data_IF_088158148952
#
_entry.id   IF_088158148952
#
_cell.length_a   1.000
_cell.length_b   1.000
_cell.length_c   1.000
_cell.angle_alpha   90.00
_cell.angle_beta   90.00
_cell.angle_gamma   90.00
#
_symmetry.space_group_name_H-M   'P 1'
#
loop_
_entity.id
_entity.type
_entity.pdbx_description
1 polymer ?
#
# COMPACT_ATOMS: atom_id res chain seq x y z
N UNK A 1 30.71 29.28 37.56
CA UNK A 1 31.16 30.07 36.19
C UNK A 1 29.73 30.62 35.37
N UNK A 2 29.37 31.59 36.02
CA UNK A 2 28.00 32.12 34.89
C UNK A 2 28.68 33.55 33.87
N UNK A 3 28.58 33.37 32.64
CA UNK A 3 29.20 34.37 31.93
C UNK A 3 27.22 34.87 31.10
N UNK A 4 27.01 35.97 31.56
CA UNK A 4 25.98 37.11 31.47
C UNK A 4 26.72 37.68 30.25
N UNK A 5 26.12 37.99 28.91
CA UNK A 5 26.99 39.50 28.42
C UNK A 5 25.79 39.73 27.11
N UNK A 6 25.77 41.41 26.87
CA UNK A 6 25.10 42.12 26.90
C UNK A 6 24.76 42.33 25.09
N UNK A 7 23.91 42.74 25.17
CA UNK A 7 22.99 43.45 23.70
C UNK A 7 24.14 44.69 23.23
N UNK A 8 24.04 44.81 21.92
CA UNK A 8 24.60 46.12 21.65
C UNK A 8 24.07 46.44 19.64
N UNK A 9 23.24 47.83 19.83
CA UNK A 9 22.52 47.73 18.32
C UNK A 9 23.83 49.11 17.67
N UNK A 10 24.19 48.96 16.29
CA UNK A 10 25.36 49.97 15.50
C UNK A 10 24.33 50.14 14.59
N UNK A 11 24.35 51.41 13.37
CA UNK A 11 23.44 51.75 12.88
C UNK A 11 24.06 52.33 11.44
N UNK A 12 23.81 52.22 10.01
CA UNK A 12 23.78 53.19 9.04
C UNK A 12 25.18 52.89 8.31
N UNK A 13 25.06 53.41 6.99
CA UNK A 13 23.88 54.09 6.02
C UNK A 13 23.46 53.70 4.86
N UNK A 14 22.75 54.30 3.67
CA UNK A 14 21.97 54.55 2.80
C UNK A 14 22.78 54.90 1.61
N UNK A 15 22.99 54.71 0.65
CA UNK A 15 23.07 55.01 -0.91
C UNK A 15 22.17 54.45 -2.03
N UNK A 16 21.33 54.41 -2.77
CA UNK A 16 20.89 55.53 -3.44
C UNK A 16 21.48 55.79 -5.17
N UNK A 17 20.24 55.10 -5.89
CA UNK A 17 20.19 55.53 -7.08
C UNK A 17 19.21 54.92 -8.11
N UNK A 18 18.53 55.30 -8.98
CA UNK A 18 17.19 55.96 -9.87
C UNK A 18 16.74 55.77 -10.81
N UNK A 19 15.46 55.74 -10.90
CA UNK A 19 14.93 56.01 -12.27
C UNK A 19 14.76 54.68 -12.89
N UNK A 20 13.28 54.42 -14.09
CA UNK A 20 12.60 55.19 -14.34
C UNK A 20 11.10 54.18 -14.97
N UNK A 21 10.39 55.17 -15.39
CA UNK A 21 9.03 54.22 -16.61
C UNK A 21 7.95 54.33 -15.48
N UNK A 22 6.77 55.14 -15.70
CA UNK A 22 5.42 55.70 -15.94
C UNK A 22 4.75 54.15 -16.73
N UNK A 23 3.44 54.40 -15.78
CA UNK A 23 2.44 53.37 -16.96
C UNK A 23 1.10 52.91 -16.26
N UNK A 24 0.22 54.15 -15.78
CA UNK A 24 -0.85 53.13 -15.29
C UNK A 24 -1.46 52.05 -16.16
N UNK A 25 -2.17 50.93 -15.34
CA UNK A 25 -2.92 49.88 -16.56
C UNK A 25 -4.13 49.35 -15.17
N UNK A 26 -5.00 49.67 -15.67
CA UNK A 26 -6.48 49.16 -14.88
C UNK A 26 -6.48 47.59 -15.01
N UNK A 27 -6.56 47.11 -14.31
CA UNK A 27 -7.52 45.85 -14.74
C UNK A 27 -7.91 45.17 -13.39
N UNK A 28 -9.43 45.04 -13.23
CA UNK A 28 -10.27 44.04 -12.95
C UNK A 28 -9.78 42.74 -11.85
N UNK A 29 -10.69 43.21 -10.54
CA UNK A 29 -10.90 41.79 -9.75
C UNK A 29 -11.34 40.70 -10.57
N UNK A 30 -11.05 39.42 -10.64
CA UNK A 30 -11.64 38.30 -11.13
C UNK A 30 -11.37 37.95 -10.24
N UNK A 31 -12.81 37.06 -9.64
CA UNK A 31 -12.96 35.98 -8.10
C UNK A 31 -12.38 35.02 -9.02
N UNK A 32 -11.28 34.12 -8.19
CA UNK A 32 -11.18 32.90 -8.50
C UNK A 32 -11.92 32.00 -8.30
N UNK A 33 -12.99 31.73 -9.61
CA UNK A 33 -14.13 30.17 -9.60
C UNK A 33 -13.16 29.43 -10.28
N UNK A 34 -12.69 28.67 -9.63
CA UNK A 34 -11.54 27.84 -10.93
C UNK A 34 -11.26 26.65 -9.97
N UNK A 35 -12.55 25.69 -9.46
CA UNK A 35 -12.11 24.75 -8.56
C UNK A 35 -13.50 23.51 -9.05
N UNK A 36 -13.56 23.06 -10.08
CA UNK A 36 -15.34 22.27 -9.84
C UNK A 36 -15.10 21.18 -11.35
N UNK A 37 -14.55 21.82 -12.55
CA UNK A 37 -14.49 21.56 -13.81
C UNK A 37 -13.42 19.91 -14.19
N UNK A 38 -12.62 20.20 -12.82
CA UNK A 38 -11.41 19.09 -13.27
C UNK A 38 -11.63 18.21 -12.12
N UNK A 39 -12.63 18.23 -10.97
CA UNK A 39 -13.05 17.01 -10.54
C UNK A 39 -14.36 15.95 -11.10
N UNK A 40 -14.94 16.93 -11.63
CA UNK A 40 -16.19 16.35 -12.92
C UNK A 40 -15.67 15.61 -13.78
N UNK A 41 -14.94 15.70 -14.64
CA UNK A 41 -14.03 15.31 -15.59
C UNK A 41 -13.40 13.78 -15.05
N UNK A 42 -12.79 13.85 -14.19
CA UNK A 42 -11.61 12.76 -13.13
C UNK A 42 -12.29 12.08 -12.49
N UNK A 43 -13.33 12.21 -12.85
CA UNK A 43 -14.58 11.21 -11.93
C UNK A 43 -15.60 10.23 -12.55
N UNK A 44 -16.01 11.14 -13.96
CA UNK A 44 -16.65 10.57 -14.78
C UNK A 44 -15.28 9.68 -15.73
N UNK A 45 -14.42 9.57 -15.87
CA UNK A 45 -12.94 8.77 -16.34
C UNK A 45 -13.00 7.76 -15.20
N UNK A 46 -12.86 8.15 -14.56
CA UNK A 46 -12.79 6.78 -13.33
C UNK A 46 -13.75 5.99 -13.40
N UNK A 47 -15.21 6.10 -13.23
CA UNK A 47 -15.98 5.59 -13.63
C UNK A 47 -16.46 4.75 -14.42
N UNK A 48 -16.10 5.34 -16.13
CA UNK A 48 -16.33 5.21 -17.59
C UNK A 48 -14.91 3.80 -17.48
N UNK A 49 -13.22 3.89 -16.53
CA UNK A 49 -12.93 3.01 -16.68
C UNK A 49 -12.97 1.74 -16.20
N UNK A 50 -13.73 2.24 -14.83
CA UNK A 50 -14.38 0.97 -13.80
C UNK A 50 -15.39 0.23 -14.55
N UNK A 51 -16.15 0.61 -15.47
CA UNK A 51 -17.36 -0.11 -16.14
C UNK A 51 -16.42 -0.92 -17.58
N UNK A 52 -15.40 -0.27 -17.93
CA UNK A 52 -14.70 -1.40 -18.62
C UNK A 52 -13.28 -2.44 -18.51
N UNK A 53 -13.16 -2.22 -17.13
CA UNK A 53 -12.74 -3.57 -16.28
C UNK A 53 -13.17 -4.65 -16.39
N UNK A 54 -12.31 -5.50 -16.64
CA UNK A 54 -12.28 -7.19 -17.13
C UNK A 54 -12.79 -7.59 -15.57
N UNK A 55 -13.71 -8.67 -15.82
CA UNK A 55 -14.37 -9.26 -14.80
C UNK A 55 -13.83 -10.33 -14.39
N UNK A 56 -13.24 -10.70 -13.31
CA UNK A 56 -12.99 -12.16 -13.16
C UNK A 56 -13.97 -12.86 -12.50
N UNK A 57 -14.29 -14.23 -13.25
CA UNK A 57 -15.77 -14.78 -12.93
C UNK A 57 -15.78 -16.12 -11.61
N UNK A 58 -14.84 -16.02 -10.81
CA UNK A 58 -14.47 -17.07 -9.85
C UNK A 58 -14.11 -15.64 -8.51
N UNK A 59 -13.76 -14.86 -9.36
CA UNK A 59 -13.70 -13.40 -8.48
C UNK A 59 -14.24 -11.90 -8.48
N UNK A 60 -15.63 -11.94 -8.84
CA UNK A 60 -15.72 -10.63 -9.50
C UNK A 60 -16.01 -9.84 -9.13
N UNK A 61 -15.34 -9.15 -7.44
CA UNK A 61 -14.69 -8.28 -6.94
C UNK A 61 -13.54 -7.72 -7.20
N UNK A 62 -12.78 -8.13 -8.32
CA UNK A 62 -11.21 -7.97 -8.08
C UNK A 62 -11.48 -7.00 -8.93
N UNK A 63 -10.19 -5.97 -8.70
CA UNK A 63 -10.31 -4.98 -10.00
C UNK A 63 -9.07 -5.53 -10.61
N UNK A 64 -9.26 -5.73 -11.61
CA UNK A 64 -8.51 -6.99 -12.91
C UNK A 64 -7.56 -5.82 -13.54
N UNK A 65 -7.80 -5.09 -14.12
CA UNK A 65 -6.70 -4.03 -14.42
C UNK A 65 -5.76 -3.55 -13.45
N UNK A 66 -5.80 -3.52 -12.10
CA UNK A 66 -4.91 -2.78 -10.97
C UNK A 66 -4.62 -4.14 -10.67
N UNK A 67 -4.72 -5.16 -10.18
CA UNK A 67 -4.25 -6.20 -10.34
C UNK A 67 -2.87 -6.75 -11.35
N UNK A 68 -3.32 -6.37 -12.08
CA UNK A 68 -2.20 -6.81 -12.83
C UNK A 68 -0.85 -5.79 -13.20
N UNK A 69 -1.34 -4.55 -13.02
CA UNK A 69 -0.19 -3.64 -12.56
C UNK A 69 0.40 -3.62 -11.52
N UNK A 70 -0.27 -4.26 -10.37
CA UNK A 70 0.75 -4.26 -8.75
C UNK A 70 1.76 -5.44 -9.46
N UNK A 71 1.11 -6.65 -9.83
CA UNK A 71 1.83 -7.80 -10.31
C UNK A 71 3.07 -7.28 -11.19
N UNK A 72 2.99 -6.66 -12.27
CA UNK A 72 3.93 -5.73 -12.82
C UNK A 72 4.80 -5.10 -12.27
N UNK A 73 4.33 -4.31 -11.41
CA UNK A 73 5.33 -3.49 -10.20
C UNK A 73 5.91 -4.37 -9.64
N UNK A 74 5.24 -5.21 -8.84
CA UNK A 74 5.72 -6.63 -8.02
C UNK A 74 7.05 -7.31 -8.48
N UNK A 75 7.01 -7.33 -10.08
CA UNK A 75 8.06 -8.03 -10.63
C UNK A 75 9.53 -7.15 -11.34
N UNK A 76 8.71 -5.65 -10.69
CA UNK A 76 9.95 -4.62 -11.60
C UNK A 76 10.81 -4.46 -10.50
N UNK A 77 10.30 -4.86 -9.04
CA UNK A 77 11.68 -4.45 -7.87
C UNK A 77 12.46 -5.23 -8.13
N UNK A 78 13.55 -5.21 -8.17
CA UNK A 78 14.81 -6.07 -8.01
C UNK A 78 15.49 -6.54 -6.63
N UNK A 79 16.02 -7.52 -6.53
CA UNK A 79 15.77 -8.53 -4.75
C UNK A 79 16.81 -7.83 -3.90
N UNK A 80 17.76 -6.48 -4.34
CA UNK A 80 18.82 -5.73 -4.03
C UNK A 80 17.59 -4.84 -3.31
N UNK A 81 16.65 -4.19 -4.27
CA UNK A 81 15.34 -3.19 -4.01
C UNK A 81 14.85 -3.96 -2.51
N UNK A 82 14.67 -5.18 -2.69
CA UNK A 82 13.75 -5.99 -1.47
C UNK A 82 14.69 -6.60 -0.39
N UNK A 83 15.96 -6.03 -0.45
CA UNK A 83 17.17 -6.59 0.47
C UNK A 83 17.49 -5.67 1.37
N UNK A 84 17.25 -4.40 0.93
CA UNK A 84 17.32 -3.63 1.81
C UNK A 84 16.45 -3.01 3.47
N UNK A 85 16.80 -1.88 4.27
CA UNK A 85 16.16 -1.65 5.26
C UNK A 85 14.54 -1.91 5.14
N UNK A 86 14.17 -2.52 6.51
CA UNK A 86 12.74 -2.90 6.11
C UNK A 86 11.76 -1.77 5.95
N UNK A 87 11.70 -0.28 6.48
CA UNK A 87 11.16 0.56 6.20
C UNK A 87 11.11 1.28 4.77
N UNK A 88 12.12 0.64 4.40
CA UNK A 88 12.27 1.47 2.83
C UNK A 88 11.68 0.29 1.70
N UNK A 89 11.91 -1.35 2.43
CA UNK A 89 11.16 -2.36 1.36
C UNK A 89 9.55 -2.39 1.44
N UNK A 90 9.62 -2.09 2.82
CA UNK A 90 7.78 -2.09 3.26
C UNK A 90 7.49 -0.57 2.06
N UNK A 91 8.16 0.33 2.46
CA UNK A 91 7.64 1.68 1.26
C UNK A 91 7.34 1.06 -0.23
N UNK A 92 8.07 0.29 -0.82
CA UNK A 92 8.67 -0.36 -2.23
C UNK A 92 6.96 -1.24 -2.24
N UNK A 93 6.86 -2.12 -1.29
CA UNK A 93 5.66 -2.85 -1.60
C UNK A 93 4.58 -2.43 -1.75
N UNK A 94 4.61 -1.12 -0.61
CA UNK A 94 2.99 -0.84 -0.79
C UNK A 94 3.06 0.08 -1.95
N UNK A 95 4.00 1.18 -2.15
CA UNK A 95 4.02 1.95 -3.71
C UNK A 95 3.70 0.40 -4.66
N UNK A 96 4.40 -0.40 -4.53
CA UNK A 96 4.39 -1.66 -6.18
C UNK A 96 2.59 -1.84 -5.86
N UNK A 97 2.23 -2.15 -4.49
CA UNK A 97 0.99 -2.51 -3.94
C UNK A 97 -0.01 -1.34 -4.65
N UNK A 98 0.63 -0.08 -4.76
CA UNK A 98 -0.91 0.93 -5.08
C UNK A 98 -1.17 1.40 -3.99
N UNK A 99 -0.82 1.16 -2.92
CA UNK A 99 -0.96 2.32 -1.11
C UNK A 99 -0.05 3.52 -1.34
N UNK A 100 -0.54 4.22 -0.40
CA UNK A 100 0.24 4.91 -0.34
C UNK A 100 0.66 4.80 1.62
N UNK A 101 2.26 5.35 1.35
CA UNK A 101 2.59 5.55 3.08
C UNK A 101 2.43 6.25 3.92
N UNK A 102 1.12 5.80 4.52
CA UNK A 102 0.47 7.05 5.94
C UNK A 102 0.43 6.14 7.22
N UNK A 103 2.00 6.32 7.50
CA UNK A 103 1.62 5.51 9.13
C UNK A 103 1.72 6.53 9.76
N UNK A 104 1.13 7.50 10.13
CA UNK A 104 0.29 8.42 10.77
C UNK A 104 -0.69 8.60 10.89
N UNK A 105 -1.33 8.32 10.09
CA UNK A 105 -3.05 8.47 9.43
C UNK A 105 -4.20 7.13 10.75
N UNK A 106 -5.05 8.11 11.09
CA UNK A 106 -5.69 7.53 11.98
C UNK A 106 -6.52 5.92 11.23
N UNK A 107 -6.79 5.06 12.48
CA UNK A 107 -7.55 3.85 11.76
C UNK A 107 -8.68 4.05 11.28
N UNK A 108 -9.15 3.34 9.76
CA UNK A 108 -10.33 3.91 8.81
C UNK A 108 -10.06 5.50 8.61
N UNK A 109 -8.82 6.18 8.81
CA UNK A 109 -8.91 7.13 7.55
C UNK A 109 -7.17 6.64 6.44
N UNK A 110 -7.37 5.59 6.15
CA UNK A 110 -5.90 5.01 5.27
C UNK A 110 -4.66 4.63 6.22
N UNK A 111 -4.76 4.32 7.44
CA UNK A 111 -3.91 3.84 7.92
C UNK A 111 -3.08 2.41 7.41
N UNK A 112 -1.66 2.62 6.96
CA UNK A 112 -0.94 1.65 6.02
C UNK A 112 -0.01 1.23 6.96
N UNK A 113 0.05 1.74 8.05
CA UNK A 113 1.31 1.63 9.31
C UNK A 113 1.59 0.45 9.58
N UNK A 114 0.17 -0.46 9.89
CA UNK A 114 0.25 -2.13 9.92
C UNK A 114 0.49 -2.60 8.70
N UNK A 115 0.42 -2.81 7.48
CA UNK A 115 0.11 -3.45 6.32
C UNK A 115 1.75 -3.69 6.35
N UNK A 116 1.96 -5.47 6.38
CA UNK A 116 3.40 -6.39 6.31
C UNK A 116 4.13 -5.97 7.47
N UNK A 117 3.67 -5.15 8.04
CA UNK A 117 4.27 -4.94 10.11
C UNK A 117 4.08 -6.22 10.75
N UNK A 118 2.57 -7.10 10.70
CA UNK A 118 1.71 -8.05 11.66
C UNK A 118 2.38 -8.98 11.20
N UNK A 119 1.48 -10.20 11.79
CA UNK A 119 1.96 -11.45 11.16
C UNK A 119 0.26 -11.88 9.89
N UNK A 120 -0.77 -10.56 10.03
CA UNK A 120 -2.31 -10.80 9.75
C UNK A 120 -2.57 -10.03 8.51
N UNK A 121 -1.73 -8.84 8.26
CA UNK A 121 -2.15 -7.85 7.39
C UNK A 121 -1.26 -8.02 5.84
N UNK A 122 -0.83 -8.75 5.19
CA UNK A 122 -0.23 -9.62 4.76
C UNK A 122 -0.64 -9.71 3.12
N UNK A 123 -2.18 -9.72 2.80
CA UNK A 123 -2.29 -9.93 1.54
C UNK A 123 -2.50 -8.63 0.87
N UNK A 124 -2.36 -8.46 0.07
CA UNK A 124 -2.35 -7.12 -1.03
C UNK A 124 -3.46 -7.83 -1.98
N UNK A 125 -4.75 -7.29 -1.77
CA UNK A 125 -6.06 -7.12 -2.54
C UNK A 125 -6.09 -6.18 -3.09
N UNK A 126 -6.84 -6.20 -4.79
CA UNK A 126 -7.37 -5.38 -5.39
C UNK A 126 -8.13 -4.97 -6.06
N UNK A 127 -9.91 -4.57 -5.29
CA UNK A 127 -11.08 -4.75 -5.76
C UNK A 127 -11.31 -3.66 -6.27
N UNK A 128 -12.63 -3.73 -6.53
CA UNK A 128 -13.41 -2.79 -7.23
C UNK A 128 -13.98 -2.04 -6.33
N UNK A 129 -14.24 -0.35 -6.91
CA UNK A 129 -14.75 0.73 -6.28
C UNK A 129 -16.26 0.29 -5.50
N UNK A 130 -17.20 -0.29 -5.82
CA UNK A 130 -18.14 -0.40 -5.48
C UNK A 130 -17.84 -1.67 -4.26
N UNK A 131 -16.75 -2.85 -4.35
CA UNK A 131 -16.70 -3.70 -3.44
C UNK A 131 -15.98 -2.99 -1.86
N UNK A 132 -15.31 -1.54 -1.97
CA UNK A 132 -14.62 -1.44 -1.04
C UNK A 132 -15.57 -1.24 -0.18
N UNK A 133 -16.44 -1.07 -0.13
CA UNK A 133 -17.29 -0.44 1.69
C UNK A 133 -17.74 -1.88 1.55
N UNK A 134 -17.43 -2.80 1.37
CA UNK A 134 -18.65 -3.90 1.63
C UNK A 134 -17.79 -4.14 3.67
N UNK A 135 -18.48 -4.63 4.14
CA UNK A 135 -18.45 -4.93 5.72
C UNK A 135 -18.09 -6.24 5.83
N UNK A 136 -17.56 -6.74 6.66
CA UNK A 136 -17.82 -8.37 7.70
C UNK A 136 -18.76 -9.12 7.77
N UNK A 137 -20.02 -8.21 8.41
CA UNK A 137 -20.93 -8.98 9.10
C UNK A 137 -21.01 -10.66 9.49
N UNK A 138 -19.22 -11.28 9.84
CA UNK A 138 -19.51 -12.42 10.42
C UNK A 138 -19.49 -13.51 9.64
N UNK A 139 -18.65 -12.92 7.96
CA UNK A 139 -18.94 -13.96 7.00
C UNK A 139 -16.92 -14.47 7.06
N UNK A 140 -16.15 -13.18 7.90
CA UNK A 140 -15.16 -14.40 7.97
C UNK A 140 -14.94 -14.42 9.42
N UNK A 141 -14.46 -15.42 10.06
CA UNK A 141 -14.33 -15.71 11.36
C UNK A 141 -13.32 -14.86 11.72
N UNK A 142 -13.04 -14.57 13.24
CA UNK A 142 -11.97 -13.74 13.76
C UNK A 142 -11.76 -12.11 13.32
N UNK A 143 -12.65 -11.83 12.18
CA UNK A 143 -12.79 -10.52 11.60
C UNK A 143 -13.81 -9.24 13.00
N UNK A 144 -13.48 -8.23 13.22
CA UNK A 144 -15.16 -7.38 13.65
C UNK A 144 -16.11 -7.54 12.59
N UNK A 145 -16.98 -7.70 13.51
CA UNK A 145 -18.76 -7.80 12.74
C UNK A 145 -18.95 -6.27 11.11
N UNK A 146 -18.35 -5.19 12.39
CA UNK A 146 -18.15 -3.96 11.75
C UNK A 146 -16.50 -3.60 11.22
N UNK A 147 -16.34 -3.77 9.99
CA UNK A 147 -15.31 -3.34 9.91
C UNK A 147 -15.34 -2.07 8.26
N UNK A 148 -15.69 -0.80 7.81
CA UNK A 148 -16.35 -0.25 7.46
C UNK A 148 -14.88 0.08 6.89
N UNK A 149 -13.88 -0.29 5.61
CA UNK A 149 -12.62 0.15 4.81
C UNK A 149 -12.50 1.00 4.08
N UNK A 150 -14.07 1.42 3.35
CA UNK A 150 -13.79 2.13 2.11
C UNK A 150 -13.20 3.11 2.19
N UNK A 151 -13.54 4.30 3.28
CA UNK A 151 -12.75 5.58 3.56
C UNK A 151 -11.68 5.15 3.15
N UNK A 152 -10.88 4.28 4.24
CA UNK A 152 -9.51 3.95 3.91
C UNK A 152 -8.83 3.69 2.93
N UNK A 153 -9.53 2.52 2.53
CA UNK A 153 -9.00 2.41 0.67
C UNK A 153 -9.09 3.13 -0.23
N UNK A 154 -10.07 4.32 -0.32
CA UNK A 154 -9.92 5.32 -1.38
C UNK A 154 -8.69 6.35 -0.82
N UNK A 155 -8.51 6.59 0.34
CA UNK A 155 -7.59 7.57 0.50
C UNK A 155 -6.21 7.16 0.36
N UNK A 156 -5.87 5.92 1.03
CA UNK A 156 -4.73 5.14 0.58
C UNK A 156 -4.57 4.90 -0.65
N UNK A 157 -5.57 4.66 -1.69
CA UNK A 157 -5.05 3.77 -3.00
C UNK A 157 -4.35 5.00 -3.66
N UNK A 158 -3.13 4.88 -4.74
CA UNK A 158 -3.01 5.56 -5.66
C UNK A 158 -3.69 4.87 -6.76
N UNK A 159 -4.29 6.01 -7.77
CA UNK A 159 -5.07 6.01 -8.45
C UNK A 159 -4.29 5.36 -10.00
N UNK A 160 -3.09 5.57 -10.12
CA UNK A 160 -1.76 5.51 -11.28
C UNK A 160 -2.52 3.98 -11.89
N UNK A 161 -2.83 2.86 -10.72
CA UNK A 161 -3.11 1.66 -11.03
C UNK A 161 -4.14 1.33 -11.63
N UNK A 162 -5.18 2.19 -11.90
CA UNK A 162 -6.45 2.04 -12.52
C UNK A 162 -7.46 1.42 -11.43
N UNK A 163 -8.59 1.65 -11.95
CA UNK A 163 -10.04 1.71 -10.97
C UNK A 163 -9.97 0.81 -10.00
N UNK A 164 -10.86 1.14 -9.24
CA UNK A 164 -10.80 0.70 -7.89
C UNK A 164 -9.79 0.82 -6.56
N UNK A 165 -9.56 -0.03 -5.65
CA UNK A 165 -8.54 0.09 -4.86
C UNK A 165 -7.94 -1.06 -4.40
N UNK A 166 -6.82 -0.47 -3.46
CA UNK A 166 -5.55 -1.26 -3.42
C UNK A 166 -5.91 -1.48 -1.69
N UNK A 167 -5.76 -2.61 -0.61
CA UNK A 167 -5.50 -2.68 0.68
C UNK A 167 -4.83 -3.76 1.25
N UNK A 168 -4.23 -3.81 1.99
CA UNK A 168 -4.12 -4.91 3.06
C UNK A 168 -4.52 -5.47 3.83
N UNK A 169 -5.57 -6.86 3.58
CA UNK A 169 -6.33 -7.49 3.93
C UNK A 169 -6.01 -8.67 5.14
N UNK A 170 -6.32 -9.39 5.90
CA UNK A 170 -6.13 -9.41 7.18
C UNK A 170 -6.20 -11.14 5.92
N UNK A 171 -5.34 -12.07 6.48
CA UNK A 171 -4.84 -13.01 5.97
C UNK A 171 -5.28 -14.50 6.47
N UNK A 172 -5.71 -14.57 7.78
CA UNK A 172 -6.40 -15.55 8.54
C UNK A 172 -7.25 -16.06 7.60
N UNK A 173 -7.46 -17.80 7.69
CA UNK A 173 -8.65 -18.49 6.80
C UNK A 173 -8.04 -18.45 5.06
N UNK A 174 -6.35 -17.96 4.91
CA UNK A 174 -6.01 -18.14 3.63
C UNK A 174 -5.55 -19.84 3.28
N UNK A 175 -5.22 -20.63 4.30
CA UNK A 175 -5.24 -21.99 4.49
C UNK A 175 -6.20 -22.97 4.08
N UNK A 176 -7.38 -22.05 3.84
CA UNK A 176 -8.27 -23.27 3.44
C UNK A 176 -8.61 -23.36 1.91
N UNK A 177 -9.77 -24.41 1.58
CA UNK A 177 -9.64 -24.29 -0.15
C UNK A 177 -10.78 -24.67 0.09
N UNK A 178 -12.00 -23.92 -0.68
CA UNK A 178 -11.21 -22.49 -1.41
C UNK A 178 -10.68 -21.66 0.03
N UNK A 179 -9.77 -20.12 -0.43
CA UNK A 179 -9.70 -19.58 0.91
C UNK A 179 -10.92 -18.86 1.45
N UNK A 180 -10.83 -18.71 2.43
CA UNK A 180 -11.52 -18.24 3.32
C UNK A 180 -11.37 -16.77 4.32
N UNK A 181 -10.42 -16.19 3.84
CA UNK A 181 -9.79 -14.89 4.01
C UNK A 181 -10.32 -13.73 3.94
N UNK A 182 -9.84 -12.65 4.45
CA UNK A 182 -10.89 -10.92 3.99
C UNK A 182 -10.43 -10.84 2.43
N UNK A 183 -9.55 -11.05 1.52
CA UNK A 183 -9.91 -10.48 0.35
C UNK A 183 -10.81 -11.40 -0.45
N UNK A 184 -10.93 -12.90 0.01
CA UNK A 184 -11.76 -14.00 -0.78
C UNK A 184 -13.29 -13.86 -0.48
N UNK A 185 -13.45 -13.65 1.05
CA UNK A 185 -15.22 -13.47 1.43
C UNK A 185 -15.72 -12.28 1.42
N UNK A 186 -14.66 -11.56 1.73
CA UNK A 186 -15.55 -9.80 2.36
C UNK A 186 -15.55 -8.95 0.48
N UNK A 187 -14.63 -9.16 -0.04
CA UNK A 187 -14.28 -8.69 -1.18
C UNK A 187 -14.47 -9.39 -2.69
N UNK A 188 -14.57 -10.24 -2.26
CA UNK A 188 -14.56 -11.40 -3.92
C UNK A 188 -13.39 -10.98 -4.66
N UNK A 189 -12.55 -10.91 -4.27
CA UNK A 189 -11.11 -10.17 -4.98
C UNK A 189 -10.01 -11.14 -4.89
N UNK A 190 -9.30 -11.34 -6.06
CA UNK A 190 -7.90 -11.81 -5.74
C UNK A 190 -6.87 -11.56 -4.96
N UNK A 191 -5.72 -12.13 -4.49
CA UNK A 191 -4.49 -11.30 -3.65
C UNK A 191 -3.84 -10.98 -4.69
N UNK A 192 -3.38 -9.61 -5.41
CA UNK A 192 -2.19 -9.27 -6.17
C UNK A 192 -1.18 -9.97 -5.79
N UNK A 193 -0.52 -9.81 -4.55
CA UNK A 193 0.69 -10.58 -4.03
C UNK A 193 0.42 -10.49 -2.31
N UNK A 194 0.62 -11.55 -1.77
CA UNK A 194 1.04 -12.01 -0.26
C UNK A 194 2.62 -12.15 0.32
N UNK A 195 2.47 -11.26 0.88
CA UNK A 195 3.70 -11.54 1.67
C UNK A 195 3.58 -12.57 2.39
N UNK A 196 4.73 -13.52 2.50
CA UNK A 196 5.48 -14.61 3.43
C UNK A 196 6.71 -14.92 3.76
N UNK A 197 6.45 -14.67 5.25
CA UNK A 197 8.00 -14.84 5.72
C UNK A 197 8.76 -16.79 5.49
N UNK A 198 9.42 -16.54 5.09
CA UNK A 198 10.39 -17.94 4.83
C UNK A 198 10.60 -18.75 6.17
N UNK A 199 10.44 -19.98 6.23
CA UNK A 199 10.83 -20.76 7.64
C UNK A 199 12.11 -20.76 7.67
N UNK A 200 12.38 -21.26 8.99
CA UNK A 200 14.00 -21.41 9.91
C UNK A 200 14.49 -20.43 10.09
N UNK A 201 14.98 -19.41 9.55
CA UNK A 201 15.46 -17.77 10.20
C UNK A 201 14.13 -16.69 10.06
N UNK A 202 13.51 -17.08 9.11
CA UNK A 202 12.15 -15.94 9.12
C UNK A 202 12.80 -14.59 9.28
N UNK A 203 14.41 -14.47 8.02
CA UNK A 203 15.30 -12.78 7.23
C UNK A 203 14.45 -12.74 6.15
N UNK A 204 14.23 -13.95 5.19
CA UNK A 204 13.86 -13.86 4.25
C UNK A 204 12.29 -13.57 3.90
N UNK A 205 11.79 -12.87 2.76
CA UNK A 205 10.36 -13.01 2.43
C UNK A 205 10.52 -13.44 1.01
N UNK A 206 8.78 -14.25 0.75
CA UNK A 206 8.67 -14.25 -0.97
C UNK A 206 7.30 -13.19 -1.00
N UNK A 207 6.90 -12.87 -2.16
CA UNK A 207 5.72 -12.16 -2.61
C UNK A 207 5.51 -13.47 -3.98
N UNK A 208 4.10 -13.66 -3.13
CA UNK A 208 3.56 -14.74 -3.83
C UNK A 208 2.06 -14.00 -4.62
N UNK A 209 2.01 -14.60 -5.64
CA UNK A 209 0.26 -14.16 -6.22
C UNK A 209 -0.98 -15.12 -5.50
N UNK A 210 -1.59 -14.81 -5.92
CA UNK A 210 -3.45 -15.25 -6.03
C UNK A 210 -3.02 -17.49 -6.15
N UNK A 211 -2.45 -17.18 -7.14
CA UNK A 211 -2.49 -19.10 -6.97
C UNK A 211 -1.38 -19.61 -6.36
N UNK A 212 -0.24 -18.93 -5.93
CA UNK A 212 0.84 -19.33 -4.84
C UNK A 212 2.49 -19.18 -5.30
N UNK A 213 2.03 -18.69 -7.16
CA UNK A 213 3.33 -18.42 -8.08
C UNK A 213 4.16 -17.39 -7.31
N UNK A 214 5.60 -17.72 -6.93
CA UNK A 214 6.06 -16.70 -6.89
C UNK A 214 6.96 -15.34 -7.83
N UNK A 215 6.34 -14.23 -7.61
CA UNK A 215 6.47 -12.84 -7.58
C UNK A 215 7.86 -12.19 -7.70
N UNK A 216 8.44 -12.48 -6.30
CA UNK A 216 9.20 -11.61 -5.67
C UNK A 216 10.15 -11.97 -4.60
N UNK A 217 11.01 -11.75 -4.24
CA UNK A 217 11.66 -11.96 -3.04
C UNK A 217 12.90 -11.00 -2.06
N UNK A 218 13.20 -10.95 -0.90
CA UNK A 218 14.22 -10.29 -0.81
C UNK A 218 14.30 -10.70 0.90
N UNK A 219 15.77 -10.39 1.53
CA UNK A 219 16.41 -10.78 2.34
C UNK A 219 16.66 -8.83 2.83
N UNK A 220 15.57 -9.08 3.92
CA UNK A 220 15.30 -7.37 4.22
C UNK A 220 15.98 -7.33 5.46
N UNK A 221 16.95 -6.15 6.02
CA UNK A 221 17.80 -5.82 7.58
C UNK A 221 17.27 -4.44 8.04
N UNK A 222 17.65 -4.42 9.26
CA UNK A 222 17.13 -3.18 10.14
C UNK A 222 15.74 -3.94 10.83
N UNK A 223 14.90 -2.86 11.04
CA UNK A 223 13.59 -3.17 12.05
C UNK A 223 12.49 -3.50 11.33
N UNK A 224 12.81 -5.46 11.34
CA UNK A 224 12.03 -6.38 10.85
C UNK A 224 10.87 -6.39 11.49
N UNK A 225 9.86 -6.94 11.53
CA UNK A 225 8.71 -7.39 12.24
C UNK A 225 9.07 -8.29 13.26
N UNK A 226 8.49 -8.20 14.46
CA UNK A 226 9.05 -9.13 15.54
C UNK A 226 9.58 -10.22 14.72
N UNK A 227 10.09 -11.67 15.35
CA UNK A 227 10.46 -12.65 15.29
C UNK A 227 9.18 -13.61 15.07
N UNK A 228 8.32 -13.75 16.15
CA UNK A 228 7.18 -13.64 16.38
C UNK A 228 5.73 -13.32 15.79
N UNK A 229 5.65 -12.36 14.96
CA UNK A 229 4.91 -12.21 13.87
C UNK A 229 5.51 -12.79 12.55
N UNK A 230 6.24 -12.77 12.19
CA UNK A 230 7.13 -13.68 11.10
C UNK A 230 6.96 -14.82 11.03
N UNK A 231 6.93 -15.78 12.06
CA UNK A 231 6.86 -17.43 12.49
C UNK A 231 5.52 -17.62 11.98
N UNK A 232 4.26 -16.54 12.66
CA UNK A 232 3.07 -16.41 12.71
C UNK A 232 2.16 -15.99 11.37
N UNK A 233 3.43 -15.47 10.66
CA UNK A 233 2.86 -15.52 9.23
C UNK A 233 3.05 -16.49 8.30
N UNK A 234 4.08 -17.47 8.47
CA UNK A 234 4.39 -18.26 8.13
C UNK A 234 3.60 -19.55 8.42
N UNK A 235 3.34 -19.95 9.67
CA UNK A 235 2.43 -21.16 10.47
C UNK A 235 1.16 -20.84 9.84
N UNK A 236 0.25 -19.53 9.38
CA UNK A 236 -1.40 -19.04 8.71
C UNK A 236 -1.14 -19.77 7.70
N UNK A 237 -0.12 -19.66 6.35
CA UNK A 237 0.05 -20.05 5.31
C UNK A 237 0.41 -21.58 5.80
N UNK A 238 0.65 -22.07 6.02
CA UNK A 238 1.06 -23.15 6.20
C UNK A 238 0.36 -24.72 5.67
N UNK A 239 0.85 -25.49 5.01
CA UNK A 239 0.36 -26.54 4.09
C UNK A 239 -0.98 -25.83 3.09
N UNK A 240 -0.79 -24.81 2.83
CA UNK A 240 -1.38 -24.79 1.51
C UNK A 240 -0.34 -23.83 0.21
N UNK A 241 -0.85 -23.58 -1.09
CA UNK A 241 -0.47 -22.79 -2.09
C UNK A 241 0.89 -21.94 -1.88
N UNK A 242 0.33 -21.31 -1.00
CA UNK A 242 1.11 -20.03 -0.27
C UNK A 242 2.35 -20.32 0.48
N UNK A 243 2.31 -21.13 0.75
CA UNK A 243 3.96 -21.88 1.47
C UNK A 243 4.55 -22.50 0.90
N UNK A 244 4.53 -23.30 -0.23
CA UNK A 244 5.36 -23.99 -1.65
C UNK A 244 6.46 -22.97 -1.69
N UNK A 245 6.70 -21.72 -2.15
CA UNK A 245 7.44 -20.63 -2.39
C UNK A 245 8.62 -20.30 -1.50
N UNK A 246 7.46 -20.03 -0.21
CA UNK A 246 8.61 -19.83 1.41
C UNK A 246 9.28 -20.75 1.13
N UNK A 247 8.81 -22.14 1.78
CA UNK A 247 9.66 -23.11 1.76
C UNK A 247 10.77 -23.77 0.89
N UNK A 248 10.49 -23.39 -0.02
CA UNK A 248 11.48 -23.89 -1.20
C UNK A 248 12.73 -22.65 -1.11
N UNK A 249 12.28 -21.34 -1.16
CA UNK A 249 13.47 -20.32 -0.78
C UNK A 249 14.22 -20.39 0.53
N UNK A 250 13.50 -20.89 1.22
CA UNK A 250 13.99 -21.44 2.73
C UNK A 250 15.05 -22.10 2.93
N UNK A 251 14.64 -23.45 2.48
CA UNK A 251 16.02 -24.52 1.56
C UNK A 251 16.88 -24.21 1.23
N UNK A 252 16.70 -23.13 0.24
CA UNK A 252 17.73 -22.45 -0.57
C UNK A 252 18.52 -21.73 -0.04
N UNK A 253 17.87 -20.98 1.17
CA UNK A 253 18.83 -19.84 2.12
C UNK A 253 19.85 -20.41 2.95
N UNK A 254 19.50 -21.60 3.33
CA UNK A 254 20.34 -22.35 4.23
C UNK A 254 21.41 -23.32 3.68
N UNK A 255 21.51 -23.42 2.37
CA UNK A 255 22.71 -23.79 1.31
C UNK A 255 23.74 -22.81 0.87
N UNK A 256 23.36 -21.60 1.14
CA UNK A 256 24.65 -20.54 1.18
C UNK A 256 25.64 -20.69 2.32
N UNK A 257 26.66 -20.62 1.91
CA UNK A 257 27.50 -20.64 3.19
C UNK A 257 27.84 -19.18 3.86
#
# INVERSE_FOLDING_TARGET
MHRLWKTSSLKVPSIGLSLLLTGAFISHSASACMTAAGEGERKMESARQASNDLIDSSYPGTAVTRLHNVQSRVKSLTPEQLSQDWETVRRSILWAGGLRDLPNARPGKGYTGHSFNDFNHCDLTTMRGDEADNNNEGKVAGIAYNNRLGEGIRIASIEELGPGGSWSTCMIGCNKEPPQDVAHIQFKSRIAFKLVWTPRNYTTFVLVDDSGSLLNWGTPTGNLPHISERRRNFDTVASSKYAVEAERKGLEMQQQP
#
